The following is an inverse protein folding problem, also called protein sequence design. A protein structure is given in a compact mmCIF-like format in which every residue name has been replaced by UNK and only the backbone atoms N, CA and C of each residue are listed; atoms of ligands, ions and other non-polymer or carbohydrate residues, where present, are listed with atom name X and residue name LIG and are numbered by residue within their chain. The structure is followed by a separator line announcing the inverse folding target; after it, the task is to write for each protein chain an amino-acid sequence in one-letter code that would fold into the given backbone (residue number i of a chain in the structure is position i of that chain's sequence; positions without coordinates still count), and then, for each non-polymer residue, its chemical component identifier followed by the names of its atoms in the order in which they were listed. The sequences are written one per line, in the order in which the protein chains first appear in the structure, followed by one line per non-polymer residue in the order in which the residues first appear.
data_IF_431565108324
#
_entry.id   IF_431565108324
#
_cell.length_a   1.000
_cell.length_b   1.000
_cell.length_c   1.000
_cell.angle_alpha   90.00
_cell.angle_beta   90.00
_cell.angle_gamma   90.00
#
_symmetry.space_group_name_H-M   'P 1'
#
loop_
_entity.id
_entity.type
_entity.pdbx_description
1 polymer ?
#
# COMPACT_ATOMS: atom_id res chain seq x y z
N UNK A 1 56.35 6.88 22.04
CA UNK A 1 56.32 7.83 20.49
C UNK A 1 56.80 6.81 19.51
N UNK A 2 55.47 6.77 18.77
CA UNK A 2 55.15 5.76 17.53
C UNK A 2 54.46 6.58 16.36
N UNK A 3 55.23 7.51 15.67
CA UNK A 3 54.91 7.85 14.16
C UNK A 3 54.31 7.21 13.28
N UNK A 4 53.12 7.39 13.27
CA UNK A 4 52.23 7.43 11.77
C UNK A 4 52.45 7.48 10.68
N UNK A 5 52.79 7.20 9.67
CA UNK A 5 53.23 7.64 8.21
C UNK A 5 51.64 8.38 7.82
N UNK A 6 51.82 9.35 7.19
CA UNK A 6 50.88 9.96 6.14
C UNK A 6 50.42 9.50 5.04
N UNK A 7 49.59 8.04 4.57
CA UNK A 7 49.36 7.75 3.39
C UNK A 7 48.10 8.59 3.17
N UNK A 8 49.07 9.48 2.56
CA UNK A 8 48.47 10.35 1.16
C UNK A 8 48.68 10.15 -0.23
N UNK A 9 48.15 9.41 -0.43
CA UNK A 9 48.14 8.82 -2.37
C UNK A 9 48.12 9.51 -2.92
N UNK A 10 48.44 10.68 -3.72
CA UNK A 10 48.35 11.83 -4.53
C UNK A 10 48.06 11.12 -5.71
N UNK A 11 46.74 10.85 -6.08
CA UNK A 11 46.19 10.30 -7.51
C UNK A 11 47.06 11.25 -8.62
N UNK A 12 47.49 11.31 -9.37
CA UNK A 12 48.52 11.84 -10.45
C UNK A 12 46.82 12.55 -10.86
N UNK A 13 46.99 13.50 -11.53
CA UNK A 13 46.06 14.69 -12.53
C UNK A 13 45.48 13.99 -13.59
N UNK A 14 46.63 13.03 -14.30
CA UNK A 14 45.69 11.78 -15.54
C UNK A 14 45.13 11.15 -15.10
N UNK A 15 44.84 10.80 -13.46
CA UNK A 15 44.40 9.88 -13.08
C UNK A 15 42.74 10.24 -12.90
N UNK A 16 42.80 11.95 -12.11
CA UNK A 16 41.63 12.26 -11.86
C UNK A 16 41.19 13.13 -13.45
N UNK A 17 41.69 13.17 -14.01
CA UNK A 17 40.67 13.51 -15.60
C UNK A 17 40.03 12.26 -16.04
N UNK A 18 40.62 10.91 -15.81
CA UNK A 18 39.96 10.16 -16.39
C UNK A 18 38.99 9.14 -15.56
N UNK A 19 38.67 9.76 -14.27
CA UNK A 19 37.81 9.26 -13.29
C UNK A 19 36.46 10.41 -13.56
N UNK A 20 36.87 11.70 -13.89
CA UNK A 20 35.84 12.83 -14.12
C UNK A 20 35.42 12.13 -15.72
N UNK A 21 36.06 12.08 -16.36
CA UNK A 21 35.57 11.85 -17.99
C UNK A 21 34.84 10.46 -17.76
N UNK A 22 34.93 9.43 -17.12
CA UNK A 22 34.00 7.90 -16.92
C UNK A 22 32.50 8.89 -15.75
N UNK A 23 32.61 9.88 -15.33
CA UNK A 23 31.29 10.11 -13.88
C UNK A 23 30.14 10.78 -15.02
N UNK A 24 30.89 11.69 -15.94
CA UNK A 24 30.14 12.28 -16.80
C UNK A 24 28.78 11.58 -17.72
N UNK A 25 29.32 10.84 -18.32
CA UNK A 25 28.21 9.69 -18.70
C UNK A 25 27.23 8.84 -18.02
N UNK A 26 27.46 8.84 -17.07
CA UNK A 26 26.79 7.94 -15.99
C UNK A 26 25.79 9.10 -15.31
N UNK A 27 25.94 10.09 -15.55
CA UNK A 27 24.55 11.44 -15.12
C UNK A 27 23.64 11.30 -16.34
N UNK A 28 23.91 11.27 -17.63
CA UNK A 28 23.09 11.59 -18.96
C UNK A 28 22.07 10.34 -18.86
N UNK A 29 22.33 8.97 -18.14
CA UNK A 29 21.43 8.18 -18.33
C UNK A 29 20.37 8.01 -17.65
N UNK A 30 20.30 8.85 -16.77
CA UNK A 30 19.08 9.37 -15.49
C UNK A 30 17.92 9.57 -16.84
N UNK A 31 17.17 8.82 -17.59
CA UNK A 31 16.07 9.30 -18.23
C UNK A 31 14.86 9.67 -17.16
N UNK A 32 14.19 11.20 -17.32
CA UNK A 32 13.02 11.13 -16.46
C UNK A 32 11.79 10.11 -16.83
N UNK A 33 11.89 9.24 -15.48
CA UNK A 33 10.72 8.50 -15.37
C UNK A 33 9.42 9.31 -15.59
N UNK A 34 9.04 9.33 -16.76
CA UNK A 34 7.69 9.82 -17.14
C UNK A 34 6.53 8.96 -17.15
N UNK A 35 5.87 9.45 -15.50
CA UNK A 35 4.58 8.84 -15.46
C UNK A 35 3.63 8.89 -16.36
N UNK A 36 3.16 7.35 -16.98
CA UNK A 36 2.00 7.62 -18.32
C UNK A 36 0.80 8.12 -17.46
N UNK A 37 0.10 8.67 -17.69
CA UNK A 37 -1.10 9.08 -17.44
C UNK A 37 -2.51 8.12 -17.57
N UNK A 38 -2.78 7.43 -16.72
CA UNK A 38 -4.04 6.55 -17.04
C UNK A 38 -5.27 7.25 -17.02
N UNK A 39 -6.38 7.15 -17.76
CA UNK A 39 -7.29 7.47 -18.10
C UNK A 39 -8.35 6.64 -17.58
N UNK A 40 -9.09 6.57 -16.79
CA UNK A 40 -10.05 5.36 -16.45
C UNK A 40 -11.18 6.34 -16.57
N UNK A 41 -12.39 5.29 -17.67
CA UNK A 41 -13.61 5.77 -17.91
C UNK A 41 -14.41 4.62 -17.17
N UNK A 42 -15.96 5.45 -16.62
CA UNK A 42 -16.56 4.46 -15.27
C UNK A 42 -17.84 5.25 -15.96
N UNK A 43 -19.38 4.39 -15.55
CA UNK A 43 -20.56 4.59 -15.79
C UNK A 43 -20.92 5.95 -15.21
N UNK A 44 -20.23 6.29 -14.16
CA UNK A 44 -20.45 7.60 -13.20
C UNK A 44 -19.38 8.04 -12.33
N UNK A 45 -19.93 8.99 -11.54
CA UNK A 45 -18.58 9.59 -10.96
C UNK A 45 -18.73 8.94 -9.27
N UNK A 46 -17.52 8.58 -8.59
CA UNK A 46 -17.99 7.80 -7.34
C UNK A 46 -18.65 8.85 -6.60
N UNK A 47 -19.06 8.99 -5.52
CA UNK A 47 -19.39 9.36 -4.30
C UNK A 47 -18.55 10.33 -3.72
N UNK A 48 -17.53 8.90 -3.13
CA UNK A 48 -16.27 9.96 -2.46
C UNK A 48 -15.66 8.48 -2.29
N UNK A 49 -14.13 8.42 -1.93
CA UNK A 49 -13.40 7.58 -1.72
C UNK A 49 -13.25 7.05 -0.34
N UNK A 50 -14.39 7.25 0.56
CA UNK A 50 -14.74 6.59 1.67
C UNK A 50 -15.29 5.59 1.79
N UNK A 51 -14.57 3.95 1.51
CA UNK A 51 -15.74 2.83 1.35
C UNK A 51 -16.72 2.58 2.57
N UNK A 52 -16.56 2.61 3.70
CA UNK A 52 -17.37 2.49 4.56
C UNK A 52 -18.65 3.21 4.48
N UNK A 53 -19.21 4.22 3.92
CA UNK A 53 -20.49 4.57 3.58
C UNK A 53 -20.77 5.12 2.60
N UNK A 54 -19.97 3.80 0.83
CA UNK A 54 -20.53 4.32 -0.23
C UNK A 54 -21.26 2.90 -0.26
N UNK A 55 -22.25 3.38 -1.34
CA UNK A 55 -23.50 2.52 -2.01
C UNK A 55 -23.27 1.50 -3.35
N UNK A 56 -23.02 2.69 -4.44
CA UNK A 56 -22.76 2.33 -5.49
C UNK A 56 -21.42 1.86 -5.99
N UNK A 57 -21.80 0.63 -6.70
CA UNK A 57 -20.54 -0.23 -7.74
C UNK A 57 -19.47 0.82 -8.02
N UNK A 58 -19.78 2.11 -8.60
CA UNK A 58 -18.75 3.01 -9.00
C UNK A 58 -18.03 3.51 -7.98
N UNK A 59 -18.89 4.08 -6.75
CA UNK A 59 -17.68 4.17 -5.90
C UNK A 59 -16.95 2.91 -5.33
N UNK A 60 -17.33 1.92 -5.21
CA UNK A 60 -16.64 0.40 -4.79
C UNK A 60 -15.43 0.29 -5.98
N UNK A 61 -15.45 0.41 -7.32
CA UNK A 61 -14.32 -0.13 -8.16
C UNK A 61 -13.70 1.72 -8.47
N UNK A 62 -13.94 2.64 -7.90
CA UNK A 62 -12.79 3.60 -7.91
C UNK A 62 -12.25 3.47 -6.22
N UNK A 63 -12.77 2.76 -5.53
CA UNK A 63 -12.06 2.58 -4.28
C UNK A 63 -11.37 1.11 -3.79
N UNK A 64 -10.89 0.15 -4.86
CA UNK A 64 -10.80 -0.98 -5.23
C UNK A 64 -9.09 -1.01 -5.23
N UNK A 65 -8.46 -0.05 -6.33
CA UNK A 65 -6.92 -0.15 -6.05
C UNK A 65 -6.67 0.97 -4.79
N UNK A 66 -7.46 1.51 -3.65
CA UNK A 66 -7.19 2.12 -3.22
C UNK A 66 -6.52 1.74 -1.62
N UNK A 67 -7.75 0.51 -1.37
CA UNK A 67 -7.98 -0.13 -0.13
C UNK A 67 -7.76 -1.66 -0.21
N UNK A 68 -7.21 -2.19 0.70
CA UNK A 68 -7.24 -3.99 0.93
C UNK A 68 -8.93 -3.88 1.50
N UNK A 69 -9.09 -5.75 1.14
CA UNK A 69 -10.11 -5.91 1.81
C UNK A 69 -9.47 -7.35 2.45
N UNK A 70 -10.36 -7.54 3.56
CA UNK A 70 -9.67 -9.12 3.97
C UNK A 70 -9.71 -10.64 3.09
N UNK A 71 -10.39 -9.99 2.10
CA UNK A 71 -10.60 -11.06 1.14
C UNK A 71 -10.80 -10.20 0.18
N UNK A 72 -10.89 -10.57 -1.20
CA UNK A 72 -10.33 -10.58 -2.61
C UNK A 72 -11.17 -11.20 -3.37
N UNK A 73 -11.71 -10.70 -5.16
CA UNK A 73 -12.42 -11.59 -5.83
C UNK A 73 -10.80 -11.76 -7.00
N UNK A 74 -10.53 -12.50 -7.37
CA UNK A 74 -9.80 -12.93 -8.88
C UNK A 74 -10.11 -12.09 -9.57
N UNK A 75 -9.03 -11.53 -10.11
CA UNK A 75 -9.17 -10.59 -11.36
C UNK A 75 -10.29 -11.15 -12.54
N UNK A 76 -10.66 -10.65 -13.10
CA UNK A 76 -11.90 -11.07 -14.02
C UNK A 76 -12.22 -12.39 -13.92
N UNK A 77 -12.98 -12.61 -12.51
CA UNK A 77 -13.41 -13.73 -12.14
C UNK A 77 -14.56 -13.30 -10.75
N UNK A 78 -15.29 -14.86 -10.64
CA UNK A 78 -15.88 -14.33 -9.03
C UNK A 78 -15.33 -15.28 -7.81
N UNK A 79 -14.23 -16.22 -8.46
CA UNK A 79 -13.77 -16.89 -7.08
C UNK A 79 -13.04 -16.01 -5.97
N UNK A 80 -13.43 -16.00 -4.55
CA UNK A 80 -12.77 -15.72 -3.50
C UNK A 80 -11.36 -16.20 -3.62
N UNK A 81 -9.99 -14.76 -3.09
CA UNK A 81 -9.30 -15.29 -3.08
C UNK A 81 -8.44 -14.65 -1.83
N UNK A 82 -7.52 -14.95 -1.10
CA UNK A 82 -6.95 -14.14 0.30
C UNK A 82 -6.42 -12.98 -0.42
N UNK A 83 -7.23 -11.84 1.03
CA UNK A 83 -6.45 -10.52 0.41
C UNK A 83 -5.46 -10.34 1.71
N UNK A 84 -6.71 -9.70 2.70
CA UNK A 84 -5.36 -9.14 4.47
C UNK A 84 -5.41 -10.42 5.07
N UNK A 85 -6.63 -11.53 4.85
CA UNK A 85 -6.51 -12.91 5.30
C UNK A 85 -5.48 -13.27 4.37
N UNK A 86 -4.77 -14.56 4.99
CA UNK A 86 -4.06 -15.33 3.86
C UNK A 86 -4.98 -16.75 3.75
N UNK A 87 -5.75 -16.77 4.46
CA UNK A 87 -6.76 -18.17 4.77
C UNK A 87 -7.79 -18.01 5.66
N UNK A 88 -8.66 -18.60 5.77
CA UNK A 88 -9.89 -18.67 6.64
C UNK A 88 -10.50 -20.20 6.72
N UNK A 89 -11.12 -20.38 7.83
CA UNK A 89 -11.46 -21.81 8.31
C UNK A 89 -13.22 -21.62 8.26
N UNK A 90 -14.03 -22.31 7.68
CA UNK A 90 -15.40 -22.19 7.90
C UNK A 90 -15.90 -23.60 8.90
N UNK A 91 -16.64 -23.09 9.90
CA UNK A 91 -17.49 -24.51 10.95
C UNK A 91 -18.16 -25.18 9.72
N UNK A 92 -18.81 -26.33 10.28
CA UNK A 92 -19.56 -27.61 9.48
C UNK A 92 -20.65 -26.96 9.41
N UNK A 93 -21.48 -26.18 10.20
CA UNK A 93 -23.05 -25.28 10.08
C UNK A 93 -22.62 -24.26 9.45
N UNK A 94 -21.81 -23.44 8.90
CA UNK A 94 -21.28 -22.89 7.75
C UNK A 94 -21.58 -21.46 9.05
N UNK A 95 -21.78 -21.22 9.90
CA UNK A 95 -22.15 -19.93 11.14
C UNK A 95 -20.81 -19.65 11.07
N UNK A 96 -19.69 -19.98 11.62
CA UNK A 96 -18.54 -19.70 11.99
C UNK A 96 -16.90 -19.26 10.95
N UNK A 97 -16.54 -18.37 10.48
CA UNK A 97 -15.81 -17.63 9.99
C UNK A 97 -14.43 -17.15 10.65
N UNK A 98 -13.41 -18.38 10.73
CA UNK A 98 -12.40 -17.76 10.87
C UNK A 98 -11.33 -17.13 10.14
N UNK A 99 -10.90 -16.07 10.16
CA UNK A 99 -9.77 -15.21 9.32
C UNK A 99 -8.41 -15.13 9.48
N UNK A 100 -7.44 -15.63 9.34
CA UNK A 100 -6.42 -15.45 9.96
C UNK A 100 -5.57 -14.42 8.66
N UNK A 101 -5.43 -13.36 9.54
CA UNK A 101 -4.78 -12.17 9.21
C UNK A 101 -3.44 -12.63 8.90
N UNK A 102 -3.08 -11.26 7.33
CA UNK A 102 -1.34 -11.08 7.34
C UNK A 102 -0.74 -10.49 8.57
N UNK A 103 0.58 -10.61 8.68
CA UNK A 103 1.50 -10.38 9.75
C UNK A 103 2.27 -9.29 9.04
N UNK A 104 2.60 -8.17 9.79
CA UNK A 104 3.86 -7.33 9.34
C UNK A 104 3.16 -6.47 8.03
N UNK A 105 1.57 -6.41 7.83
CA UNK A 105 0.77 -5.18 7.24
C UNK A 105 1.17 -3.87 7.65
N UNK A 106 1.91 -3.19 6.94
CA UNK A 106 1.99 -1.81 6.84
C UNK A 106 0.63 -0.86 6.95
N UNK A 107 0.41 -0.01 7.33
CA UNK A 107 -0.35 1.73 7.33
C UNK A 107 0.43 2.19 5.70
N UNK A 108 -0.32 2.81 5.40
CA UNK A 108 0.37 3.98 4.73
C UNK A 108 0.25 4.87 5.54
N UNK A 109 2.01 5.59 5.57
CA UNK A 109 2.51 6.46 6.44
C UNK A 109 2.79 8.06 5.56
N UNK A 110 1.87 9.23 5.89
CA UNK A 110 0.99 9.96 5.11
C UNK A 110 1.89 11.30 5.84
N UNK A 111 1.33 12.44 5.68
CA UNK A 111 2.24 13.79 5.70
C UNK A 111 1.08 13.88 7.08
N UNK A 112 -0.40 14.15 6.80
CA UNK A 112 -1.06 13.85 8.22
C UNK A 112 -1.46 12.33 9.17
N UNK A 113 -0.78 11.10 8.26
CA UNK A 113 -1.23 10.06 9.28
C UNK A 113 0.08 9.38 9.51
N UNK A 114 0.59 8.79 10.95
CA UNK A 114 1.99 8.63 10.93
C UNK A 114 1.62 7.46 11.69
N UNK A 115 1.73 6.10 11.43
CA UNK A 115 1.55 4.89 11.61
C UNK A 115 2.01 4.59 12.79
N UNK A 116 1.54 3.75 14.11
CA UNK A 116 2.56 3.60 15.60
C UNK A 116 2.58 2.04 15.58
N UNK A 117 1.77 1.59 14.65
CA UNK A 117 1.67 -0.04 14.45
C UNK A 117 1.29 -0.92 13.37
N UNK A 118 1.61 -2.08 12.87
CA UNK A 118 0.97 -2.43 12.47
C UNK A 118 -0.20 -2.92 12.21
N UNK A 119 -0.87 -3.41 10.63
CA UNK A 119 -2.48 -3.79 10.93
C UNK A 119 -2.65 -5.06 11.84
N UNK A 120 -3.82 -5.06 12.84
CA UNK A 120 -4.34 -6.07 13.12
C UNK A 120 -5.76 -6.42 13.73
N UNK A 121 -6.33 -7.47 13.73
CA UNK A 121 -7.53 -7.57 14.14
C UNK A 121 -8.41 -6.08 14.80
N UNK A 122 -7.87 -5.25 15.83
CA UNK A 122 -8.46 -4.48 15.89
C UNK A 122 -9.18 -3.19 15.24
N UNK A 123 -8.08 -3.42 13.93
CA UNK A 123 -8.89 -2.39 12.81
C UNK A 123 -9.77 -2.91 12.16
N UNK A 124 -9.98 -4.27 12.26
CA UNK A 124 -10.70 -5.65 11.22
C UNK A 124 -12.45 -4.73 12.41
N UNK A 125 -12.06 -4.99 13.54
CA UNK A 125 -13.38 -4.76 14.65
C UNK A 125 -14.22 -3.19 14.62
N UNK A 126 -12.82 -2.59 14.22
CA UNK A 126 -13.20 -0.76 14.31
C UNK A 126 -13.98 -0.66 13.72
N UNK A 127 -13.80 -1.10 11.95
CA UNK A 127 -14.50 -0.79 10.76
C UNK A 127 -15.94 -1.34 11.12
N UNK A 128 -15.66 -2.53 11.69
CA UNK A 128 -17.40 -3.23 11.54
C UNK A 128 -18.04 -2.65 12.43
N UNK A 129 -17.47 -1.99 13.58
CA UNK A 129 -18.30 -1.83 14.89
C UNK A 129 -18.46 -0.25 14.76
N UNK A 130 -17.79 0.52 13.52
CA UNK A 130 -18.60 2.02 13.00
C UNK A 130 -19.78 1.65 12.15
N UNK A 131 -20.24 0.29 11.56
CA UNK A 131 -21.32 0.00 10.76
C UNK A 131 -22.25 -0.27 11.12
N UNK A 132 -22.58 -1.27 12.73
CA UNK A 132 -23.28 -1.34 13.27
C UNK A 132 -24.02 -0.79 14.84
N UNK A 133 -22.57 -0.16 15.18
CA UNK A 133 -23.42 0.81 16.33
C UNK A 133 -24.10 1.94 15.97
N UNK A 134 -25.47 1.78 16.45
CA UNK A 134 -26.47 2.72 16.35
C UNK A 134 -25.87 4.35 16.46
N UNK A 135 -25.43 4.49 17.53
CA UNK A 135 -24.66 5.73 17.84
C UNK A 135 -23.70 6.51 16.89
N UNK A 136 -23.32 5.64 15.59
CA UNK A 136 -22.12 6.00 15.09
C UNK A 136 -22.85 6.63 14.04
N UNK A 137 -21.98 7.67 13.08
CA UNK A 137 -22.38 8.69 12.32
C UNK A 137 -22.38 7.66 10.87
N UNK A 138 -22.25 6.51 11.03
CA UNK A 138 -21.66 5.34 9.67
C UNK A 138 -22.29 4.20 9.86
N UNK A 139 -23.54 4.42 10.70
CA UNK A 139 -24.08 3.40 11.09
C UNK A 139 -25.03 2.93 9.82
N UNK A 140 -24.91 2.01 9.25
CA UNK A 140 -26.06 1.65 8.72
C UNK A 140 -26.79 0.44 8.73
N UNK A 141 -28.20 0.34 8.26
CA UNK A 141 -29.68 -0.87 8.53
C UNK A 141 -29.53 -1.38 6.88
N UNK A 142 -28.45 -2.48 7.13
CA UNK A 142 -28.92 -3.61 5.59
C UNK A 142 -29.79 -4.17 5.99
#
# INVERSE_FOLDING_TARGET
MIQTPPFASRLRPVQRALLCALALPALLALSPVSAKTLVFCSEGSPENFYPGVNTTGTSFDANEPIYNRIVEFERGGTKVVPGLAEKWDISADGKEYTFHLRKGVKWHNTRAFKPTRDFNADDVLFMFERQWKEDNAFFRVT
#
